data_IF_630501693608
#
_entry.id   IF_630501693608
#
_cell.length_a   1.000
_cell.length_b   1.000
_cell.length_c   1.000
_cell.angle_alpha   90.00
_cell.angle_beta   90.00
_cell.angle_gamma   90.00
#
_symmetry.space_group_name_H-M   'P 1'
#
loop_
_entity.id
_entity.type
_entity.pdbx_description
1 polymer ?
#
# COMPACT_ATOMS: atom_id res chain seq x y z
N UNK A 1 11.14 13.40 -7.29
CA UNK A 1 9.47 13.92 -6.97
C UNK A 1 8.79 12.42 -7.55
N UNK A 2 9.48 11.86 -7.91
CA UNK A 2 8.56 9.93 -8.78
C UNK A 2 8.35 9.24 -7.32
N UNK A 3 9.10 8.97 -6.81
CA UNK A 3 8.77 8.16 -4.92
C UNK A 3 7.38 8.62 -4.30
N UNK A 4 7.12 10.30 -4.45
CA UNK A 4 6.32 10.45 -3.77
C UNK A 4 4.85 9.87 -4.83
N UNK A 5 4.92 10.05 -5.97
CA UNK A 5 3.72 9.47 -6.57
C UNK A 5 3.55 7.83 -6.73
N UNK A 6 4.63 7.24 -6.19
CA UNK A 6 4.62 6.06 -6.33
C UNK A 6 3.79 5.36 -5.21
N UNK A 7 4.22 6.22 -4.20
CA UNK A 7 3.66 5.86 -3.09
C UNK A 7 2.42 6.23 -3.03
N UNK A 8 1.64 7.29 -3.22
CA UNK A 8 0.10 7.76 -3.20
C UNK A 8 -0.57 6.77 -4.43
N UNK A 9 0.02 6.11 -5.63
CA UNK A 9 -0.27 5.13 -6.30
C UNK A 9 -0.56 3.65 -5.39
N UNK A 10 0.09 3.25 -4.78
CA UNK A 10 0.35 1.98 -4.48
C UNK A 10 -0.41 1.72 -2.63
N UNK A 11 -0.50 3.47 -2.13
CA UNK A 11 -1.82 3.28 -0.76
C UNK A 11 -3.32 3.66 -1.34
N UNK A 12 -3.21 4.27 -3.11
CA UNK A 12 -4.68 3.75 -3.97
C UNK A 12 -5.22 2.64 -3.70
N UNK A 13 -4.05 1.75 -4.20
CA UNK A 13 -4.32 0.32 -4.89
C UNK A 13 -4.67 -0.25 -3.24
N UNK A 14 -4.25 -0.02 -2.16
CA UNK A 14 -4.19 -0.82 -1.18
C UNK A 14 -5.49 -0.51 -0.70
N UNK A 15 -5.81 0.81 -0.74
CA UNK A 15 -7.45 1.24 -0.11
C UNK A 15 -8.86 0.34 -1.45
N UNK A 16 -8.27 0.32 -2.82
CA UNK A 16 -9.38 0.22 -3.54
C UNK A 16 -9.49 -2.00 -2.84
N UNK A 17 -8.06 -2.41 -3.34
CA UNK A 17 -7.91 -3.52 -2.77
C UNK A 17 -8.89 -4.38 -1.53
N UNK A 18 -8.56 -3.51 -0.65
CA UNK A 18 -8.81 -3.83 0.74
C UNK A 18 -10.40 -3.70 0.82
N UNK A 19 -11.13 -2.22 0.54
CA UNK A 19 -12.59 -2.37 0.07
C UNK A 19 -13.16 -3.54 -0.61
N UNK A 20 -12.63 -4.08 -1.66
CA UNK A 20 -12.92 -4.70 -2.70
C UNK A 20 -13.18 -6.09 -1.64
N UNK A 21 -12.03 -6.31 -1.06
CA UNK A 21 -12.12 -7.62 -0.53
C UNK A 21 -13.23 -7.48 0.80
N UNK A 22 -13.16 -7.04 1.56
CA UNK A 22 -14.24 -6.49 2.64
C UNK A 22 -15.86 -7.03 2.07
N UNK A 23 -15.68 -5.93 0.40
CA UNK A 23 -17.40 -6.16 -0.45
C UNK A 23 -17.52 -7.85 -0.33
N UNK A 24 -16.13 -8.32 -0.47
CA UNK A 24 -16.75 -9.73 -0.49
C UNK A 24 -16.84 -10.75 0.99
N UNK A 25 -16.12 -10.17 1.65
CA UNK A 25 -16.18 -10.83 3.41
C UNK A 25 -17.38 -10.20 3.91
N UNK A 26 -18.37 -9.42 3.26
CA UNK A 26 -20.17 -9.15 4.07
C UNK A 26 -20.72 -10.28 3.83
N UNK A 27 -21.68 -10.55 5.03
CA UNK A 27 -22.57 -11.34 5.67
C UNK A 27 -23.75 -11.48 4.87
N UNK A 28 -24.10 -10.30 4.26
CA UNK A 28 -25.10 -9.72 3.28
C UNK A 28 -24.97 -10.41 2.08
N UNK A 29 -23.74 -11.50 1.71
CA UNK A 29 -23.96 -11.68 0.37
C UNK A 29 -24.16 -13.33 0.41
N UNK A 30 -25.16 -13.88 0.28
CA UNK A 30 -25.04 -15.06 -0.02
C UNK A 30 -24.80 -15.78 -1.19
N UNK A 31 -23.61 -15.94 -1.47
CA UNK A 31 -22.73 -16.64 -2.52
C UNK A 31 -23.51 -17.15 -2.92
N UNK A 32 -24.30 -18.20 -2.49
CA UNK A 32 -25.18 -19.36 -2.96
C UNK A 32 -24.47 -20.95 -3.43
N UNK A 33 -24.55 -20.81 -4.66
CA UNK A 33 -23.90 -22.59 -5.04
C UNK A 33 -22.56 -22.60 -4.91
N UNK A 34 -22.35 -23.65 -4.33
CA UNK A 34 -20.65 -24.37 -3.37
C UNK A 34 -19.80 -23.86 -4.60
N UNK A 35 -19.81 -23.99 -6.14
CA UNK A 35 -18.91 -23.24 -6.61
C UNK A 35 -18.36 -22.07 -6.50
N UNK A 36 -19.94 -21.14 -6.54
CA UNK A 36 -19.50 -19.25 -6.23
C UNK A 36 -18.75 -19.24 -5.15
N UNK A 37 -19.25 -19.87 -3.99
CA UNK A 37 -18.66 -19.66 -2.83
C UNK A 37 -16.79 -19.96 -3.15
N UNK A 38 -16.62 -21.40 -3.61
CA UNK A 38 -15.05 -21.50 -3.75
C UNK A 38 -14.27 -20.31 -4.17
N UNK A 39 -15.23 -19.81 -5.43
CA UNK A 39 -14.79 -19.17 -6.39
C UNK A 39 -14.42 -17.64 -5.79
N UNK A 40 -15.40 -16.78 -4.67
CA UNK A 40 -14.82 -15.75 -4.17
C UNK A 40 -13.97 -16.33 -2.87
N UNK A 41 -14.00 -17.32 -2.45
CA UNK A 41 -13.00 -17.72 -1.25
C UNK A 41 -11.52 -17.25 -1.91
N UNK A 42 -11.42 -17.46 -3.08
CA UNK A 42 -10.21 -18.00 -3.74
C UNK A 42 -10.11 -16.77 -4.41
N UNK A 43 -10.53 -15.40 -4.17
CA UNK A 43 -10.56 -13.92 -4.91
C UNK A 43 -10.58 -13.35 -3.81
N UNK A 44 -11.03 -13.75 -2.59
CA UNK A 44 -10.12 -13.21 -1.01
C UNK A 44 -9.22 -13.42 -0.85
N UNK A 45 -9.03 -14.37 -1.08
CA UNK A 45 -7.50 -15.25 -1.09
C UNK A 45 -5.97 -14.45 -1.51
N UNK A 46 -6.49 -13.91 -3.00
CA UNK A 46 -5.95 -13.67 -4.15
C UNK A 46 -5.55 -12.64 -3.74
N UNK A 47 -6.64 -11.21 -3.32
CA UNK A 47 -6.76 -9.80 -2.79
C UNK A 47 -6.09 -9.88 -1.73
N UNK A 48 -5.98 -10.94 -0.30
CA UNK A 48 -4.74 -10.88 0.41
C UNK A 48 -3.81 -10.97 0.07
N UNK A 49 -3.71 -11.94 -0.74
CA UNK A 49 -1.93 -11.90 -1.14
C UNK A 49 -1.52 -10.56 -1.83
N UNK A 50 -2.26 -9.90 -2.55
CA UNK A 50 -1.82 -8.60 -3.10
C UNK A 50 -1.75 -7.49 -2.18
N UNK A 51 -2.90 -7.36 -1.61
CA UNK A 51 -3.00 -6.25 -0.63
C UNK A 51 -1.63 -6.70 0.45
N UNK A 52 -1.07 -7.65 0.98
CA UNK A 52 0.22 -8.32 1.47
C UNK A 52 1.16 -7.52 0.67
N UNK A 53 1.63 -8.25 -0.52
CA UNK A 53 2.20 -7.79 -1.47
C UNK A 53 2.52 -5.88 -1.52
N UNK A 54 1.21 -5.27 -2.06
CA UNK A 54 1.22 -3.96 -2.02
C UNK A 54 1.90 -3.24 -0.76
N UNK A 55 1.10 -4.15 0.67
CA UNK A 55 1.74 -3.61 1.73
C UNK A 55 2.80 -3.49 2.04
N UNK A 56 3.82 -4.52 1.62
CA UNK A 56 5.56 -4.79 1.31
C UNK A 56 6.03 -3.36 0.76
N UNK A 57 5.40 -3.44 -0.60
CA UNK A 57 6.12 -2.51 -1.54
C UNK A 57 6.22 -1.15 -0.98
N UNK A 58 4.88 -0.80 -0.27
CA UNK A 58 4.70 0.59 0.22
C UNK A 58 5.45 1.14 1.42
N UNK A 59 6.33 -0.40 1.60
CA UNK A 59 7.60 -0.13 3.40
C UNK A 59 8.79 -0.07 2.69
N UNK A 60 8.61 -0.80 1.57
CA UNK A 60 10.72 -0.23 0.59
C UNK A 60 10.37 0.98 0.00
N UNK A 61 9.31 1.69 -0.66
CA UNK A 61 9.21 2.95 -1.66
C UNK A 61 8.75 3.82 -0.41
N UNK A 62 8.63 4.06 0.57
CA UNK A 62 7.85 4.66 1.64
C UNK A 62 8.66 4.68 3.38
N UNK A 63 9.78 4.37 3.42
CA UNK A 63 9.71 4.07 4.84
C UNK A 63 9.43 4.80 5.68
N UNK A 64 9.07 4.15 7.03
CA UNK A 64 8.45 5.39 7.90
C UNK A 64 9.34 6.26 8.97
N UNK A 65 9.07 7.52 8.01
CA UNK A 65 10.19 8.59 8.24
C UNK A 65 10.12 9.13 9.66
N UNK A 66 11.42 9.52 10.28
CA UNK A 66 11.96 9.99 11.52
C UNK A 66 12.29 11.58 10.55
N UNK A 67 12.25 12.60 10.21
CA UNK A 67 12.93 13.67 10.14
C UNK A 67 13.00 14.69 11.23
N UNK A 68 13.59 14.64 11.96
CA UNK A 68 13.74 15.59 13.13
C UNK A 68 15.08 16.28 12.50
N UNK A 69 15.33 17.69 12.99
CA UNK A 69 16.34 18.63 12.54
C UNK A 69 17.37 17.85 12.34
N UNK A 70 18.25 16.95 12.94
CA UNK A 70 19.19 16.04 12.80
C UNK A 70 19.50 15.46 11.95
N UNK A 71 18.63 15.22 10.94
CA UNK A 71 18.39 14.09 9.53
C UNK A 71 18.79 14.94 8.80
N UNK A 72 18.95 16.13 8.32
CA UNK A 72 18.59 17.30 7.64
C UNK A 72 20.47 17.49 7.08
N UNK A 73 20.34 17.58 5.57
CA UNK A 73 21.77 17.36 5.31
C UNK A 73 21.89 18.58 3.68
N UNK A 74 23.10 18.78 3.13
CA UNK A 74 22.77 19.65 1.80
C UNK A 74 24.09 19.30 0.78
N UNK A 75 22.83 18.76 -0.40
CA UNK A 75 23.85 18.44 -1.25
C UNK A 75 23.54 19.53 -2.35
N UNK A 76 25.28 20.14 -3.29
CA UNK A 76 24.94 21.03 -4.16
C UNK A 76 24.23 22.43 -3.59
N UNK A 77 24.05 23.05 -2.52
CA UNK A 77 23.15 23.22 -1.82
C UNK A 77 21.31 23.48 -1.99
N UNK A 78 21.17 22.19 -2.04
CA UNK A 78 19.86 21.81 -1.78
C UNK A 78 19.65 21.03 -0.38
N UNK A 79 19.18 21.51 0.63
CA UNK A 79 18.63 20.85 1.76
C UNK A 79 18.45 19.61 1.64
N UNK A 80 18.26 18.19 1.90
CA UNK A 80 17.83 17.02 1.80
C UNK A 80 17.76 16.12 2.97
N UNK A 81 16.49 15.64 3.22
CA UNK A 81 16.20 14.86 4.24
C UNK A 81 16.59 13.23 3.93
N UNK A 82 17.65 12.71 4.39
CA UNK A 82 19.18 11.64 4.42
C UNK A 82 17.93 10.34 4.79
N UNK A 83 16.91 10.77 5.71
CA UNK A 83 16.36 9.67 6.13
C UNK A 83 14.87 9.21 5.50
N UNK A 84 14.35 10.02 3.83
CA UNK A 84 13.97 8.94 3.05
C UNK A 84 14.28 9.70 1.66
N UNK A 85 15.10 10.04 1.04
CA UNK A 85 15.73 10.64 0.28
C UNK A 85 14.65 11.52 -0.64
N UNK A 86 14.71 12.29 0.44
CA UNK A 86 13.46 13.44 0.04
C UNK A 86 14.03 14.77 0.39
N UNK A 87 14.49 15.59 -0.62
CA UNK A 87 14.55 17.70 -0.36
C UNK A 87 13.77 17.57 0.69
N UNK A 88 14.50 19.02 1.65
CA UNK A 88 14.13 19.47 2.72
C UNK A 88 13.54 20.85 2.69
#
# INVERSE_FOLDING_TARGET
MTSKKAVQIVEMLLEIKTRHKQNLEKPENDWGIDVVGRLVQREITSLSNEISWLGALKKEIAPPCKHPKKMQDMCEGQKYCMNCNLDL
#
